data_IF_519440142244
#
_entry.id   IF_519440142244
#
_cell.length_a   1.000
_cell.length_b   1.000
_cell.length_c   1.000
_cell.angle_alpha   90.00
_cell.angle_beta   90.00
_cell.angle_gamma   90.00
#
_symmetry.space_group_name_H-M   'P 1'
#
loop_
_entity.id
_entity.type
_entity.pdbx_description
1 polymer ?
#
# COMPACT_ATOMS: atom_id res chain seq x y z
N UNK A 1 -24.29 21.93 -6.45
CA UNK A 1 -23.51 20.86 -6.29
C UNK A 1 -22.72 21.07 -7.58
N UNK A 2 -21.54 20.65 -7.48
CA UNK A 2 -20.25 20.21 -8.92
C UNK A 2 -20.47 18.95 -9.12
N UNK A 3 -20.23 18.94 -10.71
CA UNK A 3 -20.69 17.44 -11.33
C UNK A 3 -20.10 17.55 -11.86
N UNK A 4 -18.93 16.62 -12.34
CA UNK A 4 -17.82 15.95 -12.99
C UNK A 4 -17.79 14.87 -13.20
N UNK A 5 -17.84 14.63 -14.72
CA UNK A 5 -17.91 13.20 -15.63
C UNK A 5 -16.29 13.15 -15.78
N UNK A 6 -16.28 11.75 -16.11
CA UNK A 6 -14.45 11.70 -16.88
C UNK A 6 -13.79 12.09 -15.62
N UNK A 7 -13.54 12.37 -14.86
CA UNK A 7 -12.02 12.98 -14.12
C UNK A 7 -11.44 11.64 -14.19
N UNK A 8 -10.12 11.65 -14.27
CA UNK A 8 -9.09 10.54 -14.67
C UNK A 8 -7.98 11.12 -13.62
N UNK A 9 -7.49 9.92 -12.41
CA UNK A 9 -6.76 9.70 -11.73
C UNK A 9 -5.48 9.08 -11.90
N UNK A 10 -4.21 9.19 -11.75
CA UNK A 10 -3.01 8.01 -12.29
C UNK A 10 -2.72 7.50 -11.04
N UNK A 11 -3.48 6.45 -10.43
CA UNK A 11 -3.38 5.63 -8.95
C UNK A 11 -4.52 4.42 -9.63
N UNK A 12 -4.01 3.87 -8.73
CA UNK A 12 -4.93 1.92 -8.28
C UNK A 12 -5.44 2.65 -6.71
N UNK A 13 -4.86 2.99 -5.98
CA UNK A 13 -5.49 3.48 -4.83
C UNK A 13 -7.66 4.18 -4.59
N UNK A 14 -7.65 3.40 -4.65
CA UNK A 14 -9.19 3.48 -4.46
C UNK A 14 -9.91 4.54 -4.18
N UNK A 15 -9.18 4.62 -2.92
CA UNK A 15 -9.37 5.23 -1.80
C UNK A 15 -9.02 7.12 -2.36
N UNK A 16 -8.52 7.25 -3.30
CA UNK A 16 -8.22 8.39 -4.04
C UNK A 16 -8.89 9.21 -4.40
N UNK A 17 -9.97 8.56 -4.62
CA UNK A 17 -11.49 9.54 -5.26
C UNK A 17 -12.05 9.89 -4.74
N UNK A 18 -12.44 9.36 -3.11
CA UNK A 18 -12.44 10.37 -2.01
C UNK A 18 -11.87 11.55 -2.21
N UNK A 19 -10.15 11.55 -1.77
CA UNK A 19 -9.23 12.35 -1.89
C UNK A 19 -9.94 13.27 -2.63
N UNK A 20 -10.06 13.14 -4.03
CA UNK A 20 -9.84 13.86 -4.94
C UNK A 20 -11.40 14.77 -4.98
N UNK A 21 -12.56 13.97 -4.39
CA UNK A 21 -14.05 14.74 -4.51
C UNK A 21 -13.50 15.85 -3.22
N UNK A 22 -12.84 15.46 -2.13
CA UNK A 22 -12.13 16.85 -1.33
C UNK A 22 -11.67 17.92 -1.41
N UNK A 23 -10.93 17.60 -2.81
CA UNK A 23 -9.94 18.57 -3.04
C UNK A 23 -10.89 19.24 -4.06
N UNK A 24 -11.18 18.56 -4.78
CA UNK A 24 -12.44 19.56 -5.85
C UNK A 24 -12.55 21.13 -5.04
N UNK A 25 -13.90 20.10 -4.62
CA UNK A 25 -14.66 20.72 -3.38
C UNK A 25 -14.23 22.19 -2.82
N UNK A 26 -12.79 21.63 -2.15
CA UNK A 26 -12.07 22.62 -1.51
C UNK A 26 -11.45 23.90 -2.68
N UNK A 27 -10.82 23.47 -3.71
CA UNK A 27 -10.25 24.22 -4.77
C UNK A 27 -11.62 25.07 -5.02
N UNK A 28 -12.54 24.37 -5.36
CA UNK A 28 -13.98 25.30 -5.91
C UNK A 28 -14.42 26.56 -4.77
N UNK A 29 -14.10 26.26 -4.33
CA UNK A 29 -14.66 26.85 -2.69
C UNK A 29 -13.93 28.19 -2.53
N UNK A 30 -12.50 28.41 -3.21
CA UNK A 30 -11.61 29.55 -3.52
C UNK A 30 -11.88 30.35 -4.27
N UNK A 31 -13.20 29.81 -5.07
CA UNK A 31 -13.61 31.18 -6.12
C UNK A 31 -12.52 31.66 -7.05
N UNK A 32 -11.36 31.18 -6.91
CA UNK A 32 -10.79 31.61 -7.63
C UNK A 32 -10.52 31.53 -9.25
N UNK A 33 -10.65 32.78 -10.34
CA UNK A 33 -10.96 32.33 -12.05
C UNK A 33 -9.98 31.68 -12.34
N UNK A 34 -8.80 31.57 -11.70
CA UNK A 34 -7.84 30.27 -12.63
C UNK A 34 -7.61 29.00 -12.39
N UNK A 35 -8.71 29.13 -10.94
CA UNK A 35 -9.10 27.76 -11.33
C UNK A 35 -10.12 26.99 -11.40
N UNK A 36 -10.31 27.01 -12.88
CA UNK A 36 -11.35 26.77 -14.21
C UNK A 36 -11.20 25.01 -13.90
N UNK A 37 -12.13 24.07 -14.94
CA UNK A 37 -12.31 23.28 -15.40
C UNK A 37 -10.96 22.41 -15.86
N UNK A 38 -10.52 23.01 -16.69
CA UNK A 38 -9.70 22.25 -17.37
C UNK A 38 -8.14 22.00 -16.16
N UNK A 39 -7.95 23.29 -15.24
CA UNK A 39 -6.88 23.21 -14.39
C UNK A 39 -7.19 22.37 -13.48
N UNK A 40 -8.67 22.30 -12.90
CA UNK A 40 -9.17 21.17 -11.86
C UNK A 40 -8.84 19.71 -12.49
N UNK A 41 -8.90 19.38 -13.83
CA UNK A 41 -8.94 17.90 -14.47
C UNK A 41 -7.43 18.13 -14.81
N UNK A 42 -6.36 19.09 -14.86
CA UNK A 42 -4.86 18.52 -15.08
C UNK A 42 -4.61 18.20 -13.59
N UNK A 43 -4.85 18.86 -12.71
CA UNK A 43 -4.39 19.21 -11.62
C UNK A 43 -4.49 17.94 -10.77
N UNK A 44 -5.84 17.26 -10.85
CA UNK A 44 -5.81 15.88 -10.57
C UNK A 44 -5.21 14.46 -11.41
N UNK A 45 -5.51 15.16 -12.32
CA UNK A 45 -4.65 13.61 -13.48
C UNK A 45 -2.87 13.91 -13.11
N UNK A 46 -2.28 15.24 -12.77
CA UNK A 46 -0.81 15.25 -12.69
C UNK A 46 -0.89 14.91 -11.12
N UNK A 47 -1.82 14.65 -10.14
CA UNK A 47 -1.72 14.89 -8.96
C UNK A 47 -1.06 13.40 -8.43
N UNK A 48 0.52 13.56 -8.32
CA UNK A 48 1.16 12.19 -7.63
C UNK A 48 1.65 12.21 -6.20
N UNK A 49 1.08 11.63 -5.07
CA UNK A 49 1.71 11.13 -3.69
C UNK A 49 2.71 9.86 -3.74
N UNK A 50 3.61 10.06 -2.96
CA UNK A 50 4.13 8.85 -2.83
C UNK A 50 3.97 7.98 -1.47
N UNK A 51 4.10 6.65 -1.60
CA UNK A 51 3.51 5.34 -0.81
C UNK A 51 1.69 5.68 -0.48
N UNK A 52 1.00 5.81 -1.81
CA UNK A 52 -0.57 5.56 -2.46
C UNK A 52 -0.31 4.52 -3.00
N UNK A 53 -0.11 3.45 -3.46
CA UNK A 53 -0.50 2.18 -4.10
C UNK A 53 0.62 2.77 -5.31
N UNK A 54 1.35 2.85 -4.83
CA UNK A 54 2.84 3.47 -5.96
C UNK A 54 3.78 2.30 -6.07
N UNK A 55 3.43 2.12 -7.54
CA UNK A 55 4.34 0.99 -7.88
C UNK A 55 5.75 1.57 -8.19
N UNK A 56 6.66 0.83 -7.22
CA UNK A 56 7.95 1.01 -7.54
C UNK A 56 9.12 -0.08 -8.31
N UNK A 57 8.38 -0.81 -8.60
CA UNK A 57 9.31 -1.86 -9.50
C UNK A 57 8.12 -2.52 -10.25
N UNK A 58 8.39 -3.45 -11.39
CA UNK A 58 7.13 -4.13 -11.99
C UNK A 58 6.18 -4.81 -11.56
N UNK A 59 4.96 -4.57 -10.73
CA UNK A 59 3.98 -5.70 -10.17
C UNK A 59 4.82 -5.19 -8.40
N UNK A 60 5.48 -4.22 -8.10
CA UNK A 60 5.31 -4.38 -6.45
C UNK A 60 5.39 -2.77 -6.41
N UNK A 61 4.33 -3.01 -5.29
CA UNK A 61 3.33 -1.54 -4.82
C UNK A 61 3.38 -1.15 -3.68
N UNK A 62 3.93 0.15 -3.29
CA UNK A 62 3.67 0.65 -1.78
C UNK A 62 3.04 1.25 -1.57
N UNK A 63 2.09 0.72 -0.36
CA UNK A 63 1.09 2.10 0.46
C UNK A 63 1.41 2.60 1.90
N UNK A 64 1.19 3.51 2.46
CA UNK A 64 1.27 3.94 3.93
C UNK A 64 0.46 4.17 4.68
N UNK A 65 -0.16 2.85 4.53
CA UNK A 65 -1.18 2.58 4.97
C UNK A 65 -0.62 1.76 6.77
N UNK A 66 -1.32 2.50 7.84
CA UNK A 66 -0.21 2.37 8.68
C UNK A 66 -1.35 2.47 10.42
N UNK A 67 -2.27 2.72 9.88
CA UNK A 67 -3.58 2.29 11.20
C UNK A 67 -4.59 1.23 10.73
N UNK A 68 -5.65 0.89 11.51
CA UNK A 68 -6.47 0.31 10.50
C UNK A 68 -7.39 0.59 9.93
N UNK A 69 -7.56 1.93 9.75
CA UNK A 69 -8.80 2.76 8.41
C UNK A 69 -7.96 2.31 7.54
N UNK A 70 -6.62 2.92 7.11
CA UNK A 70 -5.28 2.77 6.55
C UNK A 70 -5.52 0.96 5.67
N UNK A 71 -5.33 0.51 6.66
CA UNK A 71 -5.31 -0.52 6.32
C UNK A 71 -6.69 -1.33 5.42
N UNK A 72 -7.52 -0.90 6.06
CA UNK A 72 -8.89 -1.10 5.44
C UNK A 72 -8.84 -0.72 3.84
N UNK A 73 -8.71 0.40 3.51
CA UNK A 73 -8.60 1.46 2.69
C UNK A 73 -7.60 0.42 1.42
N UNK A 74 -6.43 0.30 2.23
CA UNK A 74 -5.54 -0.09 1.18
C UNK A 74 -6.37 -1.74 0.65
N UNK A 75 -6.86 -2.38 1.84
CA UNK A 75 -7.16 -3.76 1.08
C UNK A 75 -8.41 -3.49 -0.22
N UNK A 76 -9.12 -2.75 0.34
CA UNK A 76 -10.14 -2.36 -0.40
C UNK A 76 -9.38 -2.00 -1.97
N UNK A 77 -8.55 -0.77 -1.85
CA UNK A 77 -7.42 -0.88 -2.90
C UNK A 77 -7.08 -2.53 -3.78
N UNK A 78 -6.80 -3.17 -2.57
CA UNK A 78 -6.10 -4.19 -3.77
C UNK A 78 -7.01 -4.83 -4.13
N UNK A 79 -8.43 -5.42 -3.34
CA UNK A 79 -8.95 -6.27 -3.77
C UNK A 79 -9.79 -5.61 -5.21
N UNK A 80 -9.82 -4.66 -5.36
CA UNK A 80 -10.35 -3.54 -6.33
C UNK A 80 -9.67 -3.14 -8.19
N UNK A 81 -8.39 -3.90 -7.62
CA UNK A 81 -7.65 -4.35 -8.71
C UNK A 81 -7.49 -5.45 -9.45
N UNK A 82 -8.70 -6.12 -8.83
CA UNK A 82 -9.16 -7.58 -9.67
C UNK A 82 -10.21 -6.96 -11.09
N UNK A 83 -9.49 -6.27 -11.89
CA UNK A 83 -10.27 -6.29 -12.89
C UNK A 83 -10.23 -7.87 -13.88
N UNK A 84 -11.19 -7.84 -15.05
CA UNK A 84 -11.49 -9.02 -15.75
C UNK A 84 -9.85 -9.47 -16.19
N UNK A 85 -9.11 -8.82 -16.20
CA UNK A 85 -7.76 -8.97 -16.93
C UNK A 85 -6.96 -9.96 -15.80
N UNK A 86 -7.31 -9.94 -14.51
CA UNK A 86 -6.43 -10.84 -13.76
C UNK A 86 -7.11 -11.92 -13.22
N UNK A 87 -8.43 -12.46 -13.97
CA UNK A 87 -8.48 -14.23 -14.25
C UNK A 87 -7.47 -15.08 -14.35
N UNK A 88 -6.39 -14.47 -15.20
CA UNK A 88 -5.00 -15.48 -14.69
C UNK A 88 -3.83 -14.66 -14.33
N UNK A 89 -4.50 -13.97 -12.98
CA UNK A 89 -3.66 -13.20 -12.31
C UNK A 89 -2.97 -14.09 -10.93
N UNK A 90 -1.99 -14.05 -11.06
CA UNK A 90 -0.69 -14.50 -9.90
C UNK A 90 -0.96 -14.34 -8.56
N UNK A 91 -0.71 -14.67 -7.80
CA UNK A 91 -0.33 -14.86 -6.16
C UNK A 91 -0.35 -13.40 -5.63
N UNK A 92 -0.78 -12.62 -5.03
CA UNK A 92 -0.83 -11.52 -3.87
C UNK A 92 0.50 -11.83 -2.94
N UNK A 93 0.78 -11.16 -2.49
CA UNK A 93 2.06 -11.48 -1.73
C UNK A 93 2.09 -10.18 -0.88
N UNK A 94 2.65 -10.23 0.58
CA UNK A 94 2.34 -9.03 1.66
C UNK A 94 3.31 -8.93 2.27
N UNK A 95 4.57 -8.09 1.89
CA UNK A 95 5.36 -7.49 2.83
C UNK A 95 4.99 -5.98 3.74
N UNK A 96 4.91 -6.81 5.28
CA UNK A 96 4.38 -6.33 6.38
C UNK A 96 5.41 -5.63 7.07
N UNK A 97 5.56 -4.62 7.87
CA UNK A 97 6.11 -4.25 9.18
C UNK A 97 5.36 -3.37 9.42
N UNK A 98 5.70 -2.65 11.16
CA UNK A 98 5.06 -2.06 11.87
C UNK A 98 5.56 -1.48 12.73
N UNK A 99 5.11 -0.57 13.66
CA UNK A 99 5.50 0.24 14.60
C UNK A 99 4.79 -0.26 16.33
N UNK A 100 5.28 -0.54 17.41
CA UNK A 100 4.68 -1.19 18.17
C UNK A 100 4.05 -0.17 19.26
N UNK A 101 3.47 1.32 18.74
CA UNK A 101 2.90 2.28 19.38
C UNK A 101 1.65 2.27 18.46
N UNK A 102 1.36 1.50 17.46
CA UNK A 102 -0.21 1.27 16.83
C UNK A 102 -0.72 0.39 17.20
N UNK A 103 -2.24 0.16 17.65
CA UNK A 103 -2.84 -0.84 17.59
C UNK A 103 -2.72 -2.15 16.07
N UNK A 104 -2.02 -2.78 16.28
CA UNK A 104 -0.91 -3.43 15.14
C UNK A 104 -1.72 -4.88 14.77
N UNK A 105 -2.47 -4.81 16.46
CA UNK A 105 -3.35 -6.30 16.05
C UNK A 105 -4.72 -6.10 15.23
N UNK A 106 -5.26 -4.78 15.58
CA UNK A 106 -6.58 -4.77 14.51
C UNK A 106 -5.79 -5.16 13.49
N UNK A 107 -4.65 -4.46 12.96
CA UNK A 107 -4.26 -4.37 11.36
C UNK A 107 -3.88 -5.72 10.87
N UNK A 108 -3.61 -6.66 11.78
CA UNK A 108 -3.02 -7.87 11.49
C UNK A 108 -4.41 -8.76 11.41
N UNK A 109 -5.26 -8.39 12.33
CA UNK A 109 -6.77 -8.89 11.98
C UNK A 109 -7.55 -8.69 10.70
N UNK A 110 -7.53 -7.15 10.26
CA UNK A 110 -7.93 -7.02 9.17
C UNK A 110 -7.37 -7.80 7.73
N UNK A 111 -6.01 -7.73 7.84
CA UNK A 111 -5.55 -8.48 7.07
C UNK A 111 -5.61 -9.77 6.96
N UNK A 112 -5.72 -10.36 8.02
CA UNK A 112 -5.89 -12.01 7.95
C UNK A 112 -7.35 -12.50 7.78
N UNK A 113 -8.42 -11.38 7.76
CA UNK A 113 -9.58 -11.56 7.81
C UNK A 113 -9.94 -11.41 6.02
N UNK A 114 -9.39 -10.60 5.66
CA UNK A 114 -9.65 -10.31 3.99
C UNK A 114 -8.72 -11.49 3.31
N UNK A 115 -7.84 -12.46 3.77
CA UNK A 115 -7.38 -13.60 3.02
C UNK A 115 -7.25 -13.42 1.52
N UNK A 116 -6.67 -12.38 1.40
CA UNK A 116 -6.20 -11.84 0.01
C UNK A 116 -4.80 -12.10 -0.54
N UNK A 117 -3.97 -12.51 0.40
CA UNK A 117 -2.76 -12.67 -0.07
C UNK A 117 -2.12 -14.36 0.47
N UNK A 118 -1.32 -14.77 -0.21
CA UNK A 118 -1.12 -16.17 -0.74
C UNK A 118 0.28 -16.27 0.30
N UNK A 119 1.03 -15.45 0.64
CA UNK A 119 1.93 -15.11 1.62
C UNK A 119 2.47 -13.50 2.32
N UNK A 120 2.91 -13.80 3.53
CA UNK A 120 2.96 -12.60 4.10
C UNK A 120 4.13 -12.88 4.69
N UNK A 121 5.56 -12.12 4.30
CA UNK A 121 6.94 -11.25 4.67
C UNK A 121 6.05 -10.47 5.66
N UNK A 122 6.90 -11.02 6.84
CA UNK A 122 6.50 -10.33 8.42
C UNK A 122 8.12 -9.17 8.51
N UNK A 123 8.58 -8.22 9.01
CA UNK A 123 9.79 -7.74 9.22
C UNK A 123 9.68 -6.54 10.56
N UNK A 124 10.34 -6.46 11.04
CA UNK A 124 10.78 -5.40 11.80
C UNK A 124 11.49 -4.52 10.96
N UNK A 125 11.20 -3.23 11.80
CA UNK A 125 11.79 -1.83 11.35
C UNK A 125 13.03 -1.82 11.60
N UNK A 126 14.13 -1.12 10.89
CA UNK A 126 15.19 -0.45 11.34
C UNK A 126 14.98 1.18 12.41
N UNK A 127 13.86 0.96 13.55
CA UNK A 127 13.29 1.92 14.07
C UNK A 127 13.48 1.63 15.71
N UNK A 128 13.95 2.52 16.53
CA UNK A 128 13.40 2.13 18.33
C UNK A 128 12.33 2.03 18.39
N UNK A 129 11.00 2.36 17.29
CA UNK A 129 9.78 2.28 17.26
C UNK A 129 9.33 0.78 17.00
N UNK A 130 9.94 0.35 15.97
CA UNK A 130 9.71 -1.28 15.32
C UNK A 130 9.09 -2.02 16.79
N UNK A 131 7.81 -2.74 16.64
CA UNK A 131 7.36 -3.98 17.12
C UNK A 131 8.56 -5.17 17.05
N UNK A 132 9.12 -5.98 17.79
CA UNK A 132 10.03 -7.04 17.82
C UNK A 132 9.56 -8.19 16.89
N UNK A 133 10.05 -8.86 16.62
CA UNK A 133 9.56 -9.84 16.05
C UNK A 133 8.82 -11.08 16.60
N UNK A 134 9.06 -11.06 18.44
CA UNK A 134 8.15 -12.26 18.88
C UNK A 134 6.84 -12.04 19.16
N UNK A 135 7.20 -10.31 19.16
CA UNK A 135 5.17 -10.00 19.25
C UNK A 135 4.60 -10.07 18.33
N UNK A 136 5.34 -9.74 17.12
CA UNK A 136 4.92 -10.02 15.39
C UNK A 136 3.88 -11.13 15.29
N UNK A 137 5.07 -12.17 16.15
CA UNK A 137 4.71 -14.05 15.35
C UNK A 137 3.55 -14.37 16.53
N UNK A 138 3.39 -13.97 17.71
CA UNK A 138 2.38 -13.88 18.84
C UNK A 138 1.04 -13.54 17.89
N UNK A 139 0.98 -12.36 17.44
CA UNK A 139 -0.01 -11.80 17.09
C UNK A 139 -0.73 -12.04 15.73
N UNK A 140 0.77 -13.12 14.69
CA UNK A 140 -0.17 -13.55 13.70
C UNK A 140 -0.28 -14.64 13.68
N UNK A 141 0.24 -15.52 14.91
CA UNK A 141 -0.64 -16.71 15.34
C UNK A 141 -2.09 -17.12 16.14
N UNK A 142 -2.64 -15.94 16.05
CA UNK A 142 -3.82 -15.75 16.55
C UNK A 142 -4.64 -15.85 15.69
N UNK A 143 -4.14 -16.15 14.11
CA UNK A 143 -5.18 -16.44 12.76
C UNK A 143 -4.93 -17.14 12.02
N UNK A 144 -5.59 -17.99 11.66
CA UNK A 144 -5.20 -18.88 10.43
C UNK A 144 -5.55 -17.88 8.97
N UNK A 145 -4.21 -17.91 8.83
CA UNK A 145 -3.96 -16.82 7.00
C UNK A 145 -3.21 -18.32 6.20
N UNK A 146 -2.41 -17.10 5.48
CA UNK A 146 -1.53 -17.76 4.24
C UNK A 146 -0.42 -17.91 5.40
N UNK A 147 0.58 -18.79 4.86
CA UNK A 147 1.89 -19.00 5.14
C UNK A 147 2.66 -17.48 5.40
N UNK A 148 3.42 -17.34 6.81
CA UNK A 148 4.00 -16.44 6.92
C UNK A 148 5.33 -16.30 7.22
N UNK A 149 5.95 -15.73 6.65
CA UNK A 149 7.77 -15.66 7.34
C UNK A 149 8.43 -14.86 7.71
N UNK A 150 8.73 -14.46 8.77
CA UNK A 150 9.26 -13.81 10.21
C UNK A 150 10.92 -13.16 9.35
N UNK A 151 11.15 -11.87 9.06
CA UNK A 151 12.87 -11.34 8.83
C UNK A 151 12.85 -10.17 9.80
N UNK A 152 14.50 -10.32 10.22
CA UNK A 152 15.21 -9.31 11.27
C UNK A 152 15.26 -7.82 10.63
N UNK A 153 15.04 -7.90 9.27
CA UNK A 153 15.03 -6.63 8.18
C UNK A 153 13.98 -6.32 7.23
N UNK A 154 14.15 -5.18 7.18
CA UNK A 154 13.31 -5.18 5.78
C UNK A 154 14.08 -5.38 4.73
N UNK A 155 14.99 -5.16 4.42
CA UNK A 155 16.07 -5.70 3.17
C UNK A 155 16.13 -7.08 3.33
N UNK A 156 16.23 -8.09 3.94
CA UNK A 156 15.69 -9.59 4.02
C UNK A 156 15.33 -9.63 3.82
N UNK A 157 13.93 -9.19 4.05
CA UNK A 157 12.15 -9.72 4.00
C UNK A 157 11.85 -9.10 2.51
N UNK A 158 12.59 -8.40 1.67
CA UNK A 158 12.81 -7.77 0.77
C UNK A 158 13.09 -8.82 -0.23
N UNK A 159 14.07 -9.06 0.29
CA UNK A 159 15.13 -9.78 -0.69
C UNK A 159 14.29 -11.34 -0.98
N UNK A 160 13.69 -11.92 -0.16
CA UNK A 160 12.89 -12.58 0.29
C UNK A 160 11.78 -13.08 -0.50
N UNK A 161 11.01 -11.88 -0.44
CA UNK A 161 9.86 -11.83 -0.92
C UNK A 161 9.59 -11.85 -3.05
N UNK A 162 10.53 -10.99 -3.26
CA UNK A 162 11.37 -11.26 -4.59
C UNK A 162 11.65 -12.71 -5.09
N UNK A 163 12.55 -13.18 -3.79
CA UNK A 163 12.89 -14.37 -4.66
C UNK A 163 11.95 -15.10 -5.10
N UNK A 164 10.56 -15.39 -3.94
CA UNK A 164 9.28 -16.51 -4.23
C UNK A 164 8.35 -15.76 -5.46
N UNK A 165 8.77 -14.39 -5.38
CA UNK A 165 7.49 -13.97 -6.65
C UNK A 165 7.59 -14.55 -8.07
N UNK A 166 6.68 -15.15 -8.39
CA UNK A 166 6.51 -15.38 -10.09
C UNK A 166 6.34 -14.24 -11.01
N UNK A 167 6.32 -14.48 -12.12
CA UNK A 167 6.51 -13.30 -13.36
C UNK A 167 4.76 -12.72 -13.35
N UNK A 168 3.59 -13.63 -13.10
CA UNK A 168 2.18 -13.07 -13.05
C UNK A 168 2.04 -12.34 -11.34
N UNK A 169 2.85 -12.82 -10.47
CA UNK A 169 2.52 -12.53 -8.68
C UNK A 169 2.68 -10.63 -8.58
N UNK A 170 1.98 -10.32 -7.35
CA UNK A 170 1.88 -9.37 -6.98
C UNK A 170 2.26 -9.22 -5.83
N UNK A 171 3.73 -8.02 -5.48
CA UNK A 171 4.41 -7.59 -4.33
C UNK A 171 3.05 -6.32 -3.46
N UNK A 172 2.40 -6.47 -2.54
CA UNK A 172 2.18 -4.86 -2.17
C UNK A 172 3.15 -5.00 -0.36
N UNK A 173 3.41 -3.51 -0.31
CA UNK A 173 4.24 -3.54 0.67
C UNK A 173 3.53 -2.44 1.89
N UNK A 174 3.06 -2.55 2.90
CA UNK A 174 2.19 -1.96 4.04
C UNK A 174 2.50 -1.99 4.93
N UNK A 175 1.59 -1.37 6.08
CA UNK A 175 1.94 -1.09 7.53
C UNK A 175 2.90 -0.34 8.03
N UNK A 176 3.83 0.79 7.84
CA UNK A 176 4.28 1.81 8.40
C UNK A 176 5.02 2.48 7.24
N UNK A 177 4.94 4.03 7.55
CA UNK A 177 5.80 4.88 6.35
C UNK A 177 7.00 4.43 6.78
N UNK A 178 7.32 4.49 7.86
CA UNK A 178 9.41 3.46 8.00
C UNK A 178 9.31 2.86 7.16
N UNK A 179 8.22 1.37 7.14
CA UNK A 179 8.59 0.16 5.89
C UNK A 179 8.74 1.06 4.27
N UNK A 180 8.07 1.65 4.10
CA UNK A 180 8.32 2.34 2.89
C UNK A 180 9.14 3.10 2.38
N UNK A 181 9.61 4.29 3.29
CA UNK A 181 10.95 4.84 3.32
C UNK A 181 11.96 4.02 3.23
N UNK A 182 12.27 2.86 4.44
CA UNK A 182 13.08 1.68 4.15
C UNK A 182 13.44 0.99 2.33
N UNK A 183 12.37 0.43 1.98
CA UNK A 183 12.24 0.07 0.65
C UNK A 183 12.96 0.85 -0.19
N UNK A 184 11.81 2.41 -0.19
CA UNK A 184 12.29 3.04 -1.55
C UNK A 184 13.95 3.50 -1.05
N UNK A 185 14.33 3.53 -0.42
CA UNK A 185 15.85 3.67 -0.09
C UNK A 185 16.62 2.48 -0.51
N UNK A 186 15.99 1.11 -0.57
CA UNK A 186 16.74 0.17 -0.92
C UNK A 186 16.55 0.26 -2.26
N UNK A 187 15.87 0.33 -3.01
CA UNK A 187 14.98 0.29 -4.78
C UNK A 187 16.17 1.19 -5.35
N UNK A 188 16.10 2.25 -4.70
CA UNK A 188 17.48 3.55 -5.31
C UNK A 188 18.70 3.11 -5.07
N UNK A 189 19.44 2.03 -4.55
CA UNK A 189 20.55 1.99 -4.63
C UNK A 189 21.21 0.57 -4.92
N UNK A 190 20.05 0.33 -5.69
CA UNK A 190 20.40 -1.03 -6.39
C UNK A 190 20.35 -0.29 -7.84
N UNK A 191 21.58 -0.38 -8.47
CA UNK A 191 21.55 0.52 -9.73
C UNK A 191 21.08 0.17 -10.58
N UNK A 192 20.46 0.20 -11.97
CA UNK A 192 20.36 -0.40 -12.99
C UNK A 192 21.16 -1.40 -13.73
N UNK A 193 21.07 -2.50 -13.53
CA UNK A 193 22.30 -3.35 -14.37
C UNK A 193 22.13 -3.06 -16.00
#
# INVERSE_FOLDING_TARGET
>A
YYRYDNLILRTTAAYQTENASVALVAARSLKEERIDDEAIRKGLYDAFWPGRMEEILPRVFLDGAHNEDGIEAFLTSVSAANTEQEKAAGKRLLLFGVVADKQYDKMIGRIAASQLFSHIAVTVLASDRSASIDKLKVAWAQYKTADCSFHESAEEAFHYIQSIQKEADTIYIAGSLYLVGQIKTLVRRTPDD
#
